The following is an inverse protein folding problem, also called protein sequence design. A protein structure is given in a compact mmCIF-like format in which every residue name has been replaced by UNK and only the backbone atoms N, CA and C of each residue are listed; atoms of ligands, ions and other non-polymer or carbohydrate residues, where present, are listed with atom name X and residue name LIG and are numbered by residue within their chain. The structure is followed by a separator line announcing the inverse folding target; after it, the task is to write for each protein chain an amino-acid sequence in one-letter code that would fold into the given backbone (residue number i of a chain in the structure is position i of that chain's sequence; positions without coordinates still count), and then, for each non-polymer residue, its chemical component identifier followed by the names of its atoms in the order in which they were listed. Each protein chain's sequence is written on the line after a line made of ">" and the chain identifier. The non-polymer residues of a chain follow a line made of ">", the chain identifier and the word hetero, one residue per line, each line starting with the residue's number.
data_IF_120039569035
#
_entry.id   IF_120039569035
#
_cell.length_a   1.000
_cell.length_b   1.000
_cell.length_c   1.000
_cell.angle_alpha   90.00
_cell.angle_beta   90.00
_cell.angle_gamma   90.00
#
_symmetry.space_group_name_H-M   'P 1'
#
loop_
_entity.id
_entity.type
_entity.pdbx_description
1 polymer ?
#
# COMPACT_ATOMS: atom_id res chain seq x y z
N UNK A 1 17.52 -25.11 6.39
CA UNK A 1 17.53 -24.26 6.39
C UNK A 1 17.20 -22.83 7.75
N UNK A 2 18.24 -22.01 8.20
CA UNK A 2 18.29 -21.60 9.50
C UNK A 2 17.55 -19.94 8.98
N UNK A 3 16.62 -20.16 10.56
CA UNK A 3 15.81 -19.30 10.56
C UNK A 3 16.61 -17.75 10.55
N UNK A 4 15.65 -16.88 9.73
CA UNK A 4 16.11 -15.38 9.98
C UNK A 4 15.45 -14.62 10.85
N UNK A 5 16.43 -15.17 11.83
CA UNK A 5 16.49 -14.40 13.54
C UNK A 5 17.88 -13.74 13.38
N UNK A 6 17.73 -12.28 12.54
CA UNK A 6 18.91 -11.33 13.27
C UNK A 6 18.12 -9.46 12.60
N UNK A 7 18.15 -9.54 13.90
CA UNK A 7 17.55 -7.88 14.12
C UNK A 7 18.78 -6.93 13.55
N UNK A 8 19.23 -6.82 11.90
CA UNK A 8 19.76 -5.50 11.56
C UNK A 8 18.99 -5.10 11.24
N UNK A 9 19.23 -3.98 11.72
CA UNK A 9 18.69 -2.18 11.89
C UNK A 9 17.69 -2.30 10.57
N UNK A 10 16.51 -2.29 10.40
CA UNK A 10 16.05 -2.20 9.20
C UNK A 10 16.05 -0.42 8.76
N UNK A 11 16.32 0.33 9.74
CA UNK A 11 16.07 1.57 9.44
C UNK A 11 16.58 2.20 8.38
N UNK A 12 17.64 1.98 7.70
CA UNK A 12 18.15 2.43 6.26
C UNK A 12 17.75 1.58 4.85
N UNK A 13 16.46 1.06 5.59
CA UNK A 13 15.67 0.22 4.54
C UNK A 13 14.12 1.00 4.31
N UNK A 14 14.16 1.41 5.66
CA UNK A 14 12.73 1.85 6.12
C UNK A 14 12.13 2.96 5.53
N UNK A 15 13.01 4.16 6.02
CA UNK A 15 12.59 5.37 4.94
C UNK A 15 12.55 4.99 3.68
N UNK A 16 13.06 4.66 2.42
CA UNK A 16 12.94 4.69 1.32
C UNK A 16 11.37 3.33 0.84
N UNK A 17 11.04 2.40 1.75
CA UNK A 17 9.92 2.16 2.04
C UNK A 17 8.90 2.81 1.91
N UNK A 18 9.05 3.70 3.08
CA UNK A 18 7.96 4.39 3.69
C UNK A 18 7.81 6.02 2.59
N UNK A 19 8.81 5.99 2.08
CA UNK A 19 8.74 7.23 0.63
C UNK A 19 8.02 6.65 -0.61
N UNK A 20 8.51 5.26 -0.94
CA UNK A 20 7.83 4.96 -1.96
C UNK A 20 6.39 4.46 -2.17
N UNK A 21 6.07 4.38 -0.20
CA UNK A 21 4.55 3.87 -0.33
C UNK A 21 3.78 4.90 -0.32
N UNK A 22 4.39 6.40 0.49
CA UNK A 22 3.51 7.40 -0.20
C UNK A 22 3.86 8.01 -1.21
N UNK A 23 4.58 8.20 -1.97
CA UNK A 23 4.77 8.48 -3.28
C UNK A 23 3.45 8.15 -4.39
N UNK A 24 3.61 6.51 -4.05
CA UNK A 24 2.42 5.54 -4.43
C UNK A 24 1.25 6.37 -4.15
N UNK A 25 0.94 6.32 -3.11
CA UNK A 25 -0.31 6.68 -2.76
C UNK A 25 -0.67 8.22 -3.43
N UNK A 26 0.07 9.02 -3.14
CA UNK A 26 0.32 10.33 -3.87
C UNK A 26 -0.43 10.35 -5.58
N UNK A 27 0.36 9.57 -6.02
CA UNK A 27 0.36 9.03 -7.58
C UNK A 27 -0.70 8.63 -7.94
N UNK A 28 -1.47 7.92 -7.12
CA UNK A 28 -2.58 7.25 -7.63
C UNK A 28 -4.27 8.38 -7.19
N UNK A 29 -3.73 8.99 -5.59
CA UNK A 29 -4.02 9.94 -5.55
C UNK A 29 -4.97 11.59 -6.76
N UNK A 30 -3.72 11.77 -7.13
CA UNK A 30 -3.53 12.79 -8.25
C UNK A 30 -4.15 12.35 -9.35
N UNK A 31 -4.30 11.08 -9.72
CA UNK A 31 -4.66 10.28 -11.21
C UNK A 31 -6.32 10.35 -10.65
N UNK A 32 -6.60 10.20 -9.10
CA UNK A 32 -7.97 10.90 -9.23
C UNK A 32 -8.66 11.83 -10.32
N UNK A 33 -9.82 11.56 -10.90
CA UNK A 33 -10.07 12.61 -11.72
C UNK A 33 -11.69 12.29 -11.80
N UNK A 34 -12.41 13.45 -11.95
CA UNK A 34 -13.43 13.45 -11.67
C UNK A 34 -14.62 12.40 -12.83
N UNK A 35 -13.79 12.22 -14.05
CA UNK A 35 -14.20 11.39 -15.01
C UNK A 35 -14.04 9.19 -14.68
N UNK A 36 -14.03 9.13 -13.18
CA UNK A 36 -13.62 7.89 -12.87
C UNK A 36 -15.03 7.63 -12.39
N UNK A 37 -15.51 6.28 -12.49
CA UNK A 37 -16.58 5.80 -11.68
C UNK A 37 -16.48 6.22 -10.18
N UNK A 38 -17.45 6.35 -9.40
CA UNK A 38 -17.65 6.42 -8.07
C UNK A 38 -16.64 5.15 -7.37
N UNK A 39 -17.27 3.90 -7.68
CA UNK A 39 -16.91 2.81 -7.49
C UNK A 39 -15.33 2.40 -7.74
N UNK A 40 -14.52 3.02 -9.02
CA UNK A 40 -13.24 3.10 -9.14
C UNK A 40 -12.54 4.25 -8.28
N UNK A 41 -13.19 5.19 -7.78
CA UNK A 41 -12.83 6.21 -7.09
C UNK A 41 -12.75 5.47 -5.45
N UNK A 42 -13.74 4.93 -4.81
CA UNK A 42 -13.60 4.25 -4.31
C UNK A 42 -12.31 3.07 -3.54
N UNK A 43 -12.36 2.37 -4.80
CA UNK A 43 -11.56 1.34 -4.73
C UNK A 43 -9.94 2.02 -4.72
N UNK A 44 -9.67 3.17 -5.03
CA UNK A 44 -8.36 4.03 -5.43
C UNK A 44 -8.10 4.44 -4.18
N UNK A 45 -9.08 5.55 -3.41
CA UNK A 45 -9.22 6.02 -2.50
C UNK A 45 -8.50 4.86 -1.17
N UNK A 46 -9.77 3.54 -1.13
CA UNK A 46 -9.05 2.40 -0.24
C UNK A 46 -7.98 2.19 -0.60
N UNK A 47 -6.65 1.80 -1.68
CA UNK A 47 -5.60 1.97 -2.10
C UNK A 47 -4.47 2.78 -1.39
N UNK A 48 -5.20 4.10 -1.86
CA UNK A 48 -4.25 5.15 -1.17
C UNK A 48 -4.34 4.79 0.60
N UNK A 49 -5.32 4.99 1.04
CA UNK A 49 -5.60 4.86 2.66
C UNK A 49 -4.35 3.58 2.78
N UNK A 50 -4.63 2.43 2.29
CA UNK A 50 -3.80 0.91 2.67
C UNK A 50 -2.37 1.37 2.28
N UNK A 51 -1.83 2.02 1.86
CA UNK A 51 -0.64 2.29 1.18
C UNK A 51 0.18 3.00 2.34
N UNK A 52 -0.78 4.36 2.85
CA UNK A 52 -0.67 4.75 3.82
C UNK A 52 -0.83 4.23 5.49
N UNK A 53 -1.17 3.16 5.93
CA UNK A 53 -1.35 2.09 6.30
C UNK A 53 -0.13 1.52 6.67
N UNK A 54 0.49 0.66 5.56
CA UNK A 54 1.10 0.06 5.47
C UNK A 54 2.69 0.76 5.75
N UNK A 55 2.77 2.18 5.17
CA UNK A 55 4.34 2.93 5.85
C UNK A 55 3.94 3.84 7.54
N UNK A 56 3.04 3.93 7.73
CA UNK A 56 2.60 3.84 8.78
C UNK A 56 3.21 2.57 10.25
N UNK A 57 2.61 1.56 9.84
CA UNK A 57 3.34 0.34 10.31
C UNK A 57 4.94 -0.14 10.37
N UNK A 58 5.35 0.35 8.99
CA UNK A 58 7.10 0.32 9.18
C UNK A 58 7.88 1.67 10.15
N UNK A 59 7.30 2.76 10.34
CA UNK A 59 7.68 3.64 10.69
C UNK A 59 7.07 3.21 12.07
N UNK A 60 6.23 2.79 12.81
CA UNK A 60 5.91 2.76 14.05
C UNK A 60 6.60 1.26 14.30
N UNK A 61 7.36 0.51 13.87
CA UNK A 61 7.93 -1.00 13.77
C UNK A 61 6.71 -1.57 14.25
N UNK A 62 5.88 -2.27 13.84
CA UNK A 62 4.56 -2.97 13.71
C UNK A 62 4.88 -4.45 13.80
N UNK A 63 4.41 -5.27 14.69
CA UNK A 63 4.57 -6.55 14.39
C UNK A 63 4.51 -7.70 13.14
N UNK A 64 5.05 -8.55 12.87
CA UNK A 64 5.36 -8.69 11.18
C UNK A 64 3.89 -9.31 11.07
N UNK A 65 2.85 -9.98 12.11
CA UNK A 65 1.33 -10.33 11.95
C UNK A 65 0.48 -8.66 11.36
N UNK A 66 1.05 -7.67 12.20
CA UNK A 66 0.08 -6.52 11.31
C UNK A 66 0.61 -5.56 9.83
N UNK A 67 2.06 -6.25 10.13
CA UNK A 67 2.72 -5.57 9.07
C UNK A 67 1.90 -6.76 8.01
N UNK A 68 1.66 -7.33 7.87
CA UNK A 68 1.65 -8.41 7.27
C UNK A 68 0.01 -8.33 6.49
N UNK A 69 -0.78 -8.01 7.64
CA UNK A 69 -2.36 -7.93 7.64
C UNK A 69 -3.05 -6.40 6.52
N UNK A 70 -1.88 -5.74 6.64
CA UNK A 70 -1.84 -4.28 6.09
C UNK A 70 -0.87 -4.43 4.27
N UNK A 71 -0.11 -5.23 4.33
CA UNK A 71 0.03 -5.38 2.89
C UNK A 71 -1.16 -6.44 2.26
N UNK A 72 -1.60 -7.77 3.10
CA UNK A 72 -2.45 -8.06 2.41
C UNK A 72 -3.72 -7.17 1.93
N UNK A 73 -4.03 -6.04 2.57
CA UNK A 73 -5.16 -5.14 2.32
C UNK A 73 -5.01 -4.34 1.05
N UNK A 74 -3.30 -3.92 1.32
CA UNK A 74 -2.84 -3.13 -0.12
C UNK A 74 -2.81 -3.92 -1.37
N UNK A 75 -2.77 -5.59 -0.97
CA UNK A 75 -2.72 -6.04 -2.44
C UNK A 75 -4.14 -6.29 -2.92
N UNK A 76 -4.95 -6.92 -1.68
CA UNK A 76 -6.45 -6.57 -2.38
C UNK A 76 -7.13 -5.46 -3.20
N UNK A 77 -6.95 -4.36 -2.54
CA UNK A 77 -7.34 -3.21 -3.22
C UNK A 77 -6.28 -2.23 -4.14
N UNK A 78 -5.25 -2.96 -4.60
CA UNK A 78 -4.47 -2.69 -5.71
C UNK A 78 -5.33 -3.74 -6.89
N UNK A 79 -5.64 -5.03 -6.37
CA UNK A 79 -6.06 -6.08 -7.50
C UNK A 79 -7.23 -5.56 -7.71
N UNK A 80 -8.24 -5.10 -6.61
CA UNK A 80 -9.89 -4.24 -7.24
C UNK A 80 -9.47 -3.34 -7.93
N UNK A 81 -8.84 -2.87 -7.88
CA UNK A 81 -8.58 -1.84 -8.78
C UNK A 81 -8.30 -1.70 -10.33
N UNK A 82 -6.80 -2.73 -10.34
CA UNK A 82 -6.66 -3.15 -11.38
C UNK A 82 -7.70 -4.07 -12.08
N UNK A 83 -8.57 -4.97 -11.41
CA UNK A 83 -9.54 -5.60 -12.37
C UNK A 83 -10.92 -4.76 -12.57
N UNK A 84 -11.50 -3.44 -12.27
CA UNK A 84 -12.03 -2.25 -12.33
C UNK A 84 -11.47 -1.23 -13.57
N UNK A 85 -10.12 -1.43 -13.86
CA UNK A 85 -9.70 -0.84 -14.92
C UNK A 85 -9.62 -1.50 -15.98
N UNK A 86 -9.28 -2.76 -16.29
CA UNK A 86 -9.52 -3.80 -17.25
C UNK A 86 -11.02 -3.90 -17.64
N UNK A 87 -11.64 -4.02 -16.61
CA UNK A 87 -13.29 -4.08 -17.22
C UNK A 87 -13.99 -2.91 -17.80
N UNK A 88 -13.37 -1.86 -17.58
CA UNK A 88 -13.90 -0.77 -18.32
C UNK A 88 -13.07 -0.65 -19.95
N UNK A 89 -12.22 -1.62 -20.42
CA UNK A 89 -12.15 -1.56 -21.23
C UNK A 89 -12.59 -2.54 -22.22
#
# INVERSE_FOLDING_TARGET
>A
MAAFNQGRNTGPTEGPAIDALNNSASTVSGSLSAALSAQLGDALNAYVDAARAVANAIGAHASTAEFNRRVDRLNDTKTKALTMCVAAF
#
